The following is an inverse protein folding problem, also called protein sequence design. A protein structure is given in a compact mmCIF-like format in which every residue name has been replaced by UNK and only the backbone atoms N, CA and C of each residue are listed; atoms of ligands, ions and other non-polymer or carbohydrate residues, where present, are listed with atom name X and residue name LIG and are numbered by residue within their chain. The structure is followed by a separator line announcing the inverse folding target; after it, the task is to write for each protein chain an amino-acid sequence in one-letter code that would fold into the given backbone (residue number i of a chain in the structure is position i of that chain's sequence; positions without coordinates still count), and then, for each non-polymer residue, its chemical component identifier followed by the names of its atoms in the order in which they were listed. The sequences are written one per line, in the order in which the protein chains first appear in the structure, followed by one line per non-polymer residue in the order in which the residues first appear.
data_IF_959877670560
#
_entry.id   IF_959877670560
#
_cell.length_a   1.000
_cell.length_b   1.000
_cell.length_c   1.000
_cell.angle_alpha   90.00
_cell.angle_beta   90.00
_cell.angle_gamma   90.00
#
_symmetry.space_group_name_H-M   'P 1'
#
loop_
_entity.id
_entity.type
_entity.pdbx_description
1 polymer ?
#
# COMPACT_ATOMS: atom_id res chain seq x y z
N UNK A 1 3.38 -6.57 -17.25
CA UNK A 1 4.20 -5.61 -15.94
C UNK A 1 3.45 -5.53 -15.10
N UNK A 2 4.09 -5.68 -14.43
CA UNK A 2 3.72 -5.85 -13.00
C UNK A 2 3.46 -4.81 -11.65
N UNK A 3 2.35 -4.47 -10.67
CA UNK A 3 2.47 -3.39 -10.17
C UNK A 3 2.50 -3.43 -9.11
N UNK A 4 3.34 -3.11 -7.89
CA UNK A 4 3.19 -3.97 -6.68
C UNK A 4 3.19 -2.34 -5.80
N UNK A 5 2.34 -1.90 -4.93
CA UNK A 5 2.96 -0.61 -4.14
C UNK A 5 1.31 -0.42 -2.79
N UNK A 6 1.62 0.14 -1.86
CA UNK A 6 1.20 0.43 -0.49
C UNK A 6 0.55 1.68 -0.95
N UNK A 7 -1.00 1.54 -1.13
CA UNK A 7 -1.76 2.44 -1.11
C UNK A 7 -1.36 4.13 -0.28
N UNK A 8 -1.00 3.62 0.89
CA UNK A 8 -0.57 4.19 1.96
C UNK A 8 1.40 4.61 1.77
N UNK A 9 1.93 4.36 0.76
CA UNK A 9 3.44 4.25 0.52
C UNK A 9 4.06 5.47 1.94
N UNK A 10 4.69 5.12 2.72
CA UNK A 10 5.17 5.51 3.89
C UNK A 10 6.18 6.31 3.59
N UNK A 11 6.80 6.29 2.74
CA UNK A 11 7.84 7.53 1.87
C UNK A 11 7.52 8.39 1.43
N UNK A 12 6.11 8.43 0.44
CA UNK A 12 5.32 9.15 -0.21
C UNK A 12 4.44 10.33 0.81
N UNK A 13 4.10 9.86 1.99
CA UNK A 13 3.31 10.59 3.12
C UNK A 13 4.40 10.92 3.94
N UNK A 14 5.48 10.67 4.06
CA UNK A 14 6.51 11.36 5.38
C UNK A 14 7.48 12.81 4.11
N UNK A 15 7.21 12.01 3.10
CA UNK A 15 8.63 13.26 2.69
C UNK A 15 8.04 14.22 1.02
N UNK A 16 6.75 13.69 0.82
CA UNK A 16 6.09 13.80 -0.34
C UNK A 16 4.86 14.90 -0.29
N UNK A 17 4.18 14.01 0.47
CA UNK A 17 2.60 14.97 0.55
C UNK A 17 2.52 15.98 1.61
N UNK A 18 2.91 15.81 2.57
CA UNK A 18 3.76 16.52 3.78
C UNK A 18 4.37 17.15 3.87
N UNK A 19 5.20 18.27 3.09
CA UNK A 19 6.21 19.28 3.10
C UNK A 19 6.37 19.81 5.15
N UNK A 20 7.07 20.11 5.58
CA UNK A 20 7.15 20.61 7.14
C UNK A 20 6.53 21.72 6.87
N UNK A 21 6.78 22.63 5.76
CA UNK A 21 5.90 24.20 5.69
C UNK A 21 4.40 23.81 5.97
N UNK A 22 3.88 22.23 5.85
CA UNK A 22 2.31 22.57 5.39
C UNK A 22 1.77 22.32 6.64
N UNK A 23 2.49 21.51 7.98
CA UNK A 23 2.45 21.30 9.34
C UNK A 23 3.12 22.17 10.70
N UNK A 24 2.24 23.39 10.65
CA UNK A 24 2.66 24.05 11.57
C UNK A 24 2.55 23.68 12.68
N UNK A 25 3.34 23.47 13.83
CA UNK A 25 3.21 22.77 15.00
C UNK A 25 3.14 21.49 15.36
N UNK A 26 4.08 20.89 14.41
CA UNK A 26 4.28 19.07 14.05
C UNK A 26 3.02 18.35 14.41
N UNK A 27 1.59 18.92 13.95
CA UNK A 27 0.50 18.51 13.95
C UNK A 27 0.16 17.20 13.20
N UNK A 28 0.89 16.98 11.73
CA UNK A 28 1.46 15.97 10.97
C UNK A 28 2.37 14.97 11.62
N UNK A 29 3.44 14.87 12.59
CA UNK A 29 4.55 14.37 12.60
C UNK A 29 4.28 12.67 13.49
N UNK A 30 3.57 12.77 14.59
CA UNK A 30 2.88 11.99 14.95
C UNK A 30 1.91 10.76 13.68
N UNK A 31 1.20 11.43 12.63
CA UNK A 31 0.48 10.72 11.91
C UNK A 31 1.69 10.09 10.50
N UNK A 32 2.59 10.93 10.04
CA UNK A 32 3.66 10.79 9.10
C UNK A 32 4.36 9.71 9.45
N UNK A 33 4.73 9.69 11.32
CA UNK A 33 5.40 8.40 11.96
C UNK A 33 5.12 7.39 11.60
N UNK A 34 3.74 6.72 12.70
CA UNK A 34 2.41 6.34 12.03
C UNK A 34 1.45 6.73 11.84
N UNK A 35 0.51 6.27 10.95
CA UNK A 35 -0.50 5.90 10.21
C UNK A 35 -1.76 6.01 11.40
N UNK A 36 -1.95 5.10 12.34
CA UNK A 36 -2.71 4.79 13.40
C UNK A 36 -3.22 6.14 14.68
N UNK A 37 -1.65 6.94 14.41
CA UNK A 37 -1.94 8.32 15.15
C UNK A 37 -2.58 9.44 14.16
N UNK A 38 -2.91 9.01 13.03
CA UNK A 38 -3.48 10.14 12.56
C UNK A 38 -4.90 10.73 12.71
N UNK A 39 -5.31 11.60 13.07
CA UNK A 39 -6.92 12.21 13.36
C UNK A 39 -7.83 11.93 11.98
N UNK A 40 -9.26 12.22 12.23
CA UNK A 40 -10.05 11.91 10.91
C UNK A 40 -9.76 12.64 9.38
N UNK A 41 -9.40 13.87 10.03
CA UNK A 41 -9.01 14.93 8.65
C UNK A 41 -7.73 14.25 7.94
N UNK A 42 -6.57 13.94 8.95
CA UNK A 42 -5.55 13.68 8.15
C UNK A 42 -6.12 12.32 7.51
N UNK A 43 -6.28 11.21 8.23
CA UNK A 43 -7.06 9.83 6.89
C UNK A 43 -7.78 10.25 5.75
N UNK A 44 -8.58 11.75 6.13
CA UNK A 44 -9.47 11.87 4.92
C UNK A 44 -8.52 12.63 4.15
N UNK A 45 -7.52 13.24 4.66
CA UNK A 45 -6.69 13.74 2.95
C UNK A 45 -5.72 12.12 2.87
N UNK A 46 -5.32 11.60 3.56
CA UNK A 46 -4.24 10.10 3.16
C UNK A 46 -5.33 9.27 1.61
N UNK A 47 -6.90 9.36 2.83
CA UNK A 47 -7.49 8.46 1.24
C UNK A 47 -7.52 8.98 0.15
N UNK A 48 -8.23 10.62 0.23
CA UNK A 48 -7.99 11.28 -1.12
C UNK A 48 -6.83 10.76 -1.92
N UNK A 49 -5.34 10.72 -1.33
CA UNK A 49 -4.20 10.65 -1.78
C UNK A 49 -4.50 9.02 -2.53
N UNK A 50 -4.80 7.90 -1.65
CA UNK A 50 -5.42 6.67 -2.18
C UNK A 50 -6.39 6.88 -3.23
N UNK A 51 -7.52 7.44 -3.08
CA UNK A 51 -8.18 7.34 -4.34
C UNK A 51 -7.76 7.76 -6.13
N UNK A 52 -6.70 9.20 -6.12
CA UNK A 52 -6.53 9.39 -7.07
C UNK A 52 -5.15 8.67 -7.18
N UNK A 53 -4.86 7.82 -6.69
CA UNK A 53 -3.62 6.39 -6.68
C UNK A 53 -4.24 5.64 -7.39
N UNK A 54 -5.89 5.42 -7.08
CA UNK A 54 -6.27 3.92 -7.80
C UNK A 54 -6.96 4.08 -9.08
N UNK A 55 -7.43 5.57 -8.88
CA UNK A 55 -7.98 6.45 -10.34
C UNK A 55 -6.71 6.26 -11.77
N UNK A 56 -5.63 6.92 -10.92
CA UNK A 56 -4.84 6.36 -12.10
C UNK A 56 -4.03 5.39 -12.52
N UNK A 57 -4.52 4.70 -11.51
CA UNK A 57 -4.24 2.68 -12.27
C UNK A 57 -5.16 2.31 -12.49
N UNK A 58 -6.01 2.90 -13.43
CA UNK A 58 -7.46 1.96 -13.97
C UNK A 58 -6.92 1.83 -14.88
N UNK A 59 -6.08 2.36 -15.73
CA UNK A 59 -5.31 2.21 -17.32
C UNK A 59 -4.84 0.77 -17.31
N UNK A 60 -4.47 0.02 -15.93
CA UNK A 60 -3.91 -1.53 -16.15
C UNK A 60 -4.97 -1.90 -15.93
N UNK A 61 -6.42 -2.10 -15.86
CA UNK A 61 -7.88 -2.95 -15.99
C UNK A 61 -8.02 -3.30 -17.28
N UNK A 62 -7.39 -2.40 -18.24
CA UNK A 62 -7.40 -2.88 -19.88
C UNK A 62 -6.28 -3.40 -20.08
N UNK A 63 -5.34 -3.16 -19.86
CA UNK A 63 -3.60 -4.13 -20.34
C UNK A 63 -4.04 -5.48 -20.16
N UNK A 64 -4.09 -6.15 -21.14
CA UNK A 64 -3.49 -7.53 -21.22
C UNK A 64 -2.49 -8.15 -20.52
N UNK A 65 -1.83 -9.26 -20.07
CA UNK A 65 -0.46 -9.59 -19.02
C UNK A 65 0.11 -8.69 -18.21
N UNK A 66 -0.74 -7.61 -17.45
CA UNK A 66 -0.15 -6.65 -16.49
C UNK A 66 -1.41 -7.16 -15.22
N UNK A 67 -0.33 -7.27 -14.39
CA UNK A 67 -1.03 -7.54 -12.97
C UNK A 67 -0.27 -6.25 -11.77
N UNK A 68 -1.57 -5.94 -11.00
CA UNK A 68 -1.67 -4.99 -10.12
C UNK A 68 -1.94 -5.46 -8.26
N UNK A 69 -1.30 -5.24 -7.46
CA UNK A 69 -1.49 -5.49 -6.09
C UNK A 69 -0.75 -4.36 -5.36
N UNK A 70 -2.23 -3.98 -4.90
CA UNK A 70 -1.80 -2.61 -3.72
C UNK A 70 -2.89 -2.89 -2.40
N UNK A 71 -1.46 -2.92 -1.84
CA UNK A 71 -2.50 -3.24 0.02
C UNK A 71 -2.64 -1.94 0.72
N UNK A 72 -3.69 -2.18 1.75
CA UNK A 72 -3.76 -0.97 2.67
C UNK A 72 -2.34 -0.99 3.39
N UNK A 73 -1.64 -1.36 3.44
CA UNK A 73 -0.55 -0.99 4.44
C UNK A 73 0.46 0.25 4.54
N UNK A 74 0.86 0.13 5.91
CA UNK A 74 1.57 2.01 5.67
C UNK A 74 3.29 1.46 5.79
N UNK A 75 3.67 0.96 4.57
CA UNK A 75 5.11 0.37 4.43
C UNK A 75 5.78 1.20 3.05
N UNK A 76 6.70 0.84 2.92
CA UNK A 76 7.53 1.05 1.49
C UNK A 76 8.53 -0.10 1.76
N UNK A 77 9.37 0.01 -0.21
CA UNK A 77 10.18 -1.32 -0.31
C UNK A 77 9.31 -2.59 -0.15
N UNK A 78 8.68 -2.81 -0.54
CA UNK A 78 7.82 -4.18 -0.30
C UNK A 78 8.32 -5.30 -0.44
N UNK A 79 9.65 -5.06 -1.29
CA UNK A 79 10.17 -6.34 -1.88
C UNK A 79 11.44 -6.56 -1.68
N UNK A 80 11.77 -5.93 -1.11
CA UNK A 80 13.10 -6.34 -0.10
C UNK A 80 13.28 -6.99 0.60
N UNK A 81 11.81 -7.21 1.30
CA UNK A 81 12.15 -8.14 2.80
C UNK A 81 11.45 -9.13 2.56
N UNK A 82 11.84 -10.79 3.07
CA UNK A 82 11.20 -11.87 2.72
C UNK A 82 9.63 -11.69 3.90
N UNK A 83 10.18 -10.68 4.96
CA UNK A 83 8.97 -11.02 5.78
C UNK A 83 7.72 -10.08 5.37
N UNK A 84 7.89 -9.01 4.39
CA UNK A 84 6.87 -8.36 3.57
C UNK A 84 7.07 -9.06 1.93
N UNK A 85 7.45 -9.56 1.80
CA UNK A 85 7.78 -10.87 0.09
C UNK A 85 6.62 -11.98 0.52
N UNK A 86 7.01 -12.90 1.23
CA UNK A 86 6.44 -14.19 1.18
C UNK A 86 6.83 -14.71 3.10
N UNK A 87 5.86 -14.19 3.72
CA UNK A 87 6.13 -14.47 5.04
C UNK A 87 4.64 -15.20 5.66
N UNK A 88 4.53 -15.03 7.04
CA UNK A 88 3.33 -15.07 7.77
C UNK A 88 2.80 -13.75 7.91
N UNK A 89 3.64 -12.75 8.18
CA UNK A 89 4.08 -11.26 8.21
C UNK A 89 3.51 -10.43 7.08
N UNK A 90 3.52 -11.61 6.05
CA UNK A 90 3.06 -10.47 4.60
C UNK A 90 1.88 -10.28 4.75
N UNK A 91 1.65 -8.69 4.03
CA UNK A 91 0.67 -8.26 3.67
C UNK A 91 0.00 -9.26 2.46
N UNK A 92 -1.44 -9.65 2.50
CA UNK A 92 -2.21 -10.25 1.98
C UNK A 92 -3.52 -9.36 2.12
N UNK A 93 -3.66 -9.79 0.02
CA UNK A 93 -4.86 -9.79 -0.47
C UNK A 93 -5.73 -10.84 -0.20
N UNK A 94 -6.92 -10.84 -0.04
CA UNK A 94 -7.95 -12.26 0.17
C UNK A 94 -6.67 -13.17 1.25
N UNK A 95 -6.23 -14.16 0.51
CA UNK A 95 -5.30 -15.47 0.94
C UNK A 95 -4.03 -15.26 0.73
N UNK A 96 -3.77 -14.56 -0.35
CA UNK A 96 -2.73 -14.58 -1.22
C UNK A 96 -1.25 -13.43 -0.64
N UNK A 97 -0.07 -14.06 -0.53
CA UNK A 97 0.87 -12.92 -0.24
C UNK A 97 1.36 -11.93 -1.47
N UNK A 98 2.15 -11.40 -1.31
CA UNK A 98 2.82 -10.47 -2.43
C UNK A 98 3.67 -11.46 -3.84
N UNK A 99 4.05 -12.48 -2.89
CA UNK A 99 4.74 -13.65 -3.78
C UNK A 99 3.71 -14.88 -4.13
N UNK A 100 3.13 -14.59 -3.66
CA UNK A 100 1.70 -15.93 -4.39
C UNK A 100 1.06 -14.90 -5.49
N UNK A 101 0.60 -13.70 -5.56
CA UNK A 101 0.39 -13.29 -6.43
C UNK A 101 0.93 -12.35 -7.43
N UNK A 102 2.33 -12.58 -7.43
CA UNK A 102 2.99 -12.40 -8.56
C UNK A 102 3.42 -13.73 -9.06
N UNK A 103 4.08 -14.73 -8.26
CA UNK A 103 3.91 -15.91 -9.02
C UNK A 103 2.98 -16.15 -9.94
N UNK A 104 1.69 -16.22 -9.66
CA UNK A 104 -0.17 -16.31 -10.31
C UNK A 104 -0.01 -15.63 -11.33
N UNK A 105 0.44 -14.40 -11.24
CA UNK A 105 0.81 -13.45 -12.32
C UNK A 105 2.53 -13.83 -13.49
N UNK A 106 3.10 -14.40 -12.96
CA UNK A 106 3.62 -14.71 -14.09
C UNK A 106 3.95 -15.85 -14.46
N UNK A 107 3.08 -16.73 -13.97
CA UNK A 107 2.80 -18.43 -14.65
C UNK A 107 1.74 -18.18 -15.81
N UNK A 108 1.21 -17.31 -15.79
CA UNK A 108 -0.24 -16.38 -16.25
C UNK A 108 -1.70 -17.79 -16.10
N UNK A 109 -1.38 -18.17 -14.67
CA UNK A 109 -2.34 -19.33 -13.98
C UNK A 109 -3.51 -18.68 -13.72
N UNK A 110 -3.65 -17.09 -13.53
CA UNK A 110 -4.81 -15.88 -13.17
C UNK A 110 -5.04 -15.00 -14.52
N UNK A 111 -5.91 -15.71 -15.00
CA UNK A 111 -6.52 -14.38 -16.14
C UNK A 111 -6.58 -12.71 -14.89
N UNK A 112 -5.94 -12.24 -14.51
CA UNK A 112 -6.07 -11.03 -13.69
C UNK A 112 -5.66 -10.79 -12.36
N UNK A 113 -4.59 -10.25 -12.20
CA UNK A 113 -3.85 -10.57 -10.65
C UNK A 113 -4.01 -9.00 -10.87
N UNK A 114 -4.99 -8.37 -10.74
CA UNK A 114 -5.43 -6.90 -10.31
C UNK A 114 -5.98 -6.71 -8.89
N UNK A 115 -5.80 -6.65 -8.01
CA UNK A 115 -6.13 -6.62 -6.57
C UNK A 115 -5.83 -5.10 -5.90
N UNK A 116 -6.43 -4.62 -5.71
CA UNK A 116 -6.73 -2.82 -5.07
C UNK A 116 -7.58 -3.66 -3.67
N UNK A 117 -7.00 -3.50 -2.18
CA UNK A 117 -7.62 -3.02 -1.35
C UNK A 117 -8.01 -2.00 -0.71
N UNK A 118 -9.11 -2.21 0.23
CA UNK A 118 -9.98 -1.61 1.01
C UNK A 118 -9.44 -0.24 1.75
N UNK A 119 -9.80 0.60 1.96
CA UNK A 119 -9.25 1.74 2.44
C UNK A 119 -8.57 1.49 3.97
N UNK A 120 -7.63 1.91 4.76
CA UNK A 120 -6.96 1.83 5.58
C UNK A 120 -8.07 2.42 6.90
N UNK A 121 -7.93 1.37 7.96
CA UNK A 121 -7.13 0.24 8.17
C UNK A 121 -7.96 -1.35 8.32
N UNK A 122 -8.66 -1.26 7.44
CA UNK A 122 -9.14 -2.68 6.90
C UNK A 122 -8.70 -3.79 6.78
N UNK A 123 -7.00 -3.96 6.47
CA UNK A 123 -6.54 -4.91 5.97
C UNK A 123 -5.36 -5.74 7.54
N UNK A 124 -6.01 -6.50 8.09
CA UNK A 124 -5.54 -6.97 9.46
C UNK A 124 -3.75 -7.69 9.30
N UNK A 125 -3.52 -7.82 8.26
CA UNK A 125 -2.06 -8.57 7.87
C UNK A 125 -1.21 -7.24 8.39
N UNK A 126 -1.42 -6.26 7.80
CA UNK A 126 -0.57 -5.20 7.74
C UNK A 126 -0.47 -5.16 9.28
N UNK A 127 -1.12 -5.09 10.07
CA UNK A 127 -0.84 -4.75 11.51
C UNK A 127 0.27 -5.53 12.09
N UNK A 128 0.65 -6.90 11.42
CA UNK A 128 1.70 -8.19 11.88
C UNK A 128 3.23 -7.36 11.28
N UNK A 129 3.27 -6.01 10.42
CA UNK A 129 4.70 -5.54 10.39
C UNK A 129 5.39 -4.91 11.19
N UNK A 130 6.48 -4.60 11.34
CA UNK A 130 7.38 -4.92 12.62
C UNK A 130 7.41 -3.20 11.94
N UNK A 131 7.69 -1.95 13.21
CA UNK A 131 7.29 -0.64 12.98
C UNK A 131 8.49 0.18 12.18
N UNK A 132 9.77 -0.75 12.03
CA UNK A 132 10.71 0.06 11.39
C UNK A 132 11.33 -1.05 10.03
N UNK A 133 9.96 -1.54 9.05
CA UNK A 133 10.15 -2.41 7.91
C UNK A 133 9.23 -1.32 7.19
#
# INVERSE_FOLDING_TARGET
MFILNSAYDSFQVRYVLIPDSLAPGNSWSCCKHNIRNCNSTQMEFLNGFRDAMVDALKVVEDKEGWGLFIDSCFTHCQTVSDISWNSPFSPRLGDKTIAEAVGDWQCGCSERVKEIDCEYPCNPTCSRQLPWM
#
